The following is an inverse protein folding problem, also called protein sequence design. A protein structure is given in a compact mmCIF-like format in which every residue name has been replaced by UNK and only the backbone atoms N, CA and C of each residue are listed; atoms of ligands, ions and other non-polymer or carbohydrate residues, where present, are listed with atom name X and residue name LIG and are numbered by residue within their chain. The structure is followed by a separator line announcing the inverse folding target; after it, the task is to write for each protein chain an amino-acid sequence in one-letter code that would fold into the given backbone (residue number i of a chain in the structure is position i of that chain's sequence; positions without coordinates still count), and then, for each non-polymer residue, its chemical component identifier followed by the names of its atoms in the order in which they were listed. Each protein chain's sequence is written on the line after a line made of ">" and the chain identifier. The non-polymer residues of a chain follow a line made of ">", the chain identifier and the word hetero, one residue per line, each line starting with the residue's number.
data_IF_198418138875
#
_entry.id   IF_198418138875
#
_cell.length_a   1.000
_cell.length_b   1.000
_cell.length_c   1.000
_cell.angle_alpha   90.00
_cell.angle_beta   90.00
_cell.angle_gamma   90.00
#
_symmetry.space_group_name_H-M   'P 1'
#
loop_
_entity.id
_entity.type
_entity.pdbx_description
1 polymer ?
#
# COMPACT_ATOMS: atom_id res chain seq x y z
N UNK A 1 21.58 16.46 11.58
CA UNK A 1 21.15 16.00 10.18
C UNK A 1 20.63 14.49 10.33
N UNK A 2 21.58 13.94 11.19
CA UNK A 2 21.33 12.51 11.22
C UNK A 2 20.00 11.63 12.30
N UNK A 3 19.71 12.54 12.65
CA UNK A 3 18.18 12.80 14.20
C UNK A 3 17.02 12.39 12.53
N UNK A 4 17.34 13.35 11.70
CA UNK A 4 15.95 13.57 10.56
C UNK A 4 15.80 12.56 9.95
N UNK A 5 16.78 11.69 9.35
CA UNK A 5 17.17 10.20 8.74
C UNK A 5 16.52 9.38 9.53
N UNK A 6 16.87 9.17 10.51
CA UNK A 6 16.42 7.62 11.68
C UNK A 6 14.74 7.99 11.51
N UNK A 7 13.98 9.38 12.32
CA UNK A 7 12.79 9.52 12.47
C UNK A 7 12.14 9.26 11.19
N UNK A 8 12.70 10.07 9.31
CA UNK A 8 12.15 9.49 8.11
C UNK A 8 11.90 7.79 8.07
N UNK A 9 12.91 6.97 8.39
CA UNK A 9 12.96 5.73 8.43
C UNK A 9 12.37 4.91 9.01
N UNK A 10 11.96 5.47 10.37
CA UNK A 10 11.32 4.85 11.74
C UNK A 10 9.45 5.04 11.04
N UNK A 11 9.20 5.95 10.34
CA UNK A 11 7.59 6.18 10.18
C UNK A 11 7.88 5.48 8.71
N UNK A 12 8.92 5.30 7.59
CA UNK A 12 8.29 4.13 6.84
C UNK A 12 8.51 3.22 7.61
N UNK A 13 9.01 2.39 7.97
CA UNK A 13 8.75 1.49 8.74
C UNK A 13 7.32 1.20 9.54
N UNK A 14 7.16 2.07 10.23
CA UNK A 14 5.25 2.15 10.78
C UNK A 14 4.26 2.04 9.90
N UNK A 15 4.85 3.01 8.41
CA UNK A 15 3.84 3.01 7.53
C UNK A 15 3.65 1.52 7.14
N UNK A 16 4.92 0.50 6.83
CA UNK A 16 4.66 -0.95 6.04
C UNK A 16 4.19 -1.71 7.59
N UNK A 17 4.31 -1.63 8.38
CA UNK A 17 4.03 -2.70 9.41
C UNK A 17 1.99 -2.36 9.55
N UNK A 18 1.59 -0.91 9.00
CA UNK A 18 -0.12 -1.17 8.65
C UNK A 18 -0.38 -1.35 7.57
N UNK A 19 0.40 -1.43 7.10
CA UNK A 19 0.34 -1.90 5.71
C UNK A 19 0.01 -3.60 5.62
N UNK A 20 1.55 -3.83 5.89
CA UNK A 20 0.85 -5.36 6.69
C UNK A 20 -0.34 -6.05 7.07
N UNK A 21 -0.59 -5.10 8.14
CA UNK A 21 -1.85 -5.27 9.14
C UNK A 21 -3.11 -5.28 8.24
N UNK A 22 -3.41 -4.88 7.06
CA UNK A 22 -4.58 -4.29 6.46
C UNK A 22 -4.54 -4.94 5.34
N UNK A 23 -3.75 -5.65 4.96
CA UNK A 23 -3.52 -6.90 3.85
C UNK A 23 -4.19 -7.88 4.69
N UNK A 24 -3.62 -8.17 5.97
CA UNK A 24 -3.81 -9.70 6.48
C UNK A 24 -5.53 -9.13 6.94
N UNK A 25 -5.67 -8.41 7.50
CA UNK A 25 -7.00 -8.16 7.61
C UNK A 25 -8.47 -8.06 6.35
N UNK A 26 -7.65 -7.92 5.09
CA UNK A 26 -8.09 -8.06 3.84
C UNK A 26 -8.43 -9.33 2.90
N UNK A 27 -7.82 -10.60 3.35
CA UNK A 27 -6.91 -11.55 3.37
C UNK A 27 -6.42 -11.08 1.69
N UNK A 28 -5.88 -10.42 1.54
CA UNK A 28 -5.76 -9.19 0.10
C UNK A 28 -5.09 -10.81 -1.29
N UNK A 29 -5.29 -10.55 -1.88
CA UNK A 29 -4.63 -11.23 -3.22
C UNK A 29 -4.64 -10.12 -4.30
N UNK A 30 -3.39 -10.73 -4.51
CA UNK A 30 -2.59 -9.86 -6.06
C UNK A 30 -3.71 -10.01 -7.20
N UNK A 31 -4.61 -11.12 -7.21
CA UNK A 31 -5.46 -11.13 -8.36
C UNK A 31 -6.17 -13.05 -7.80
N UNK A 32 -7.41 -12.99 -8.61
CA UNK A 32 -8.03 -13.80 -7.78
C UNK A 32 -7.46 -15.16 -7.95
N UNK A 33 -7.17 -15.76 -8.44
CA UNK A 33 -6.30 -17.07 -8.44
C UNK A 33 -4.53 -16.71 -7.47
N UNK A 34 -4.55 -15.78 -6.40
CA UNK A 34 -3.45 -15.56 -5.81
C UNK A 34 -3.22 -16.29 -4.66
N UNK A 35 -2.40 -16.62 -4.12
CA UNK A 35 -2.39 -16.95 -2.55
C UNK A 35 -2.71 -15.43 -2.01
N UNK A 36 -3.73 -15.89 -1.20
CA UNK A 36 -3.72 -14.64 0.23
C UNK A 36 -2.23 -14.31 0.60
N UNK A 37 -2.23 -12.61 1.06
CA UNK A 37 -0.90 -12.19 1.21
C UNK A 37 -1.29 -12.97 2.88
N UNK A 38 0.16 -13.57 3.14
CA UNK A 38 0.41 -14.21 4.42
C UNK A 38 1.89 -14.12 4.84
N UNK A 39 2.38 -14.44 6.14
CA UNK A 39 3.90 -14.89 6.27
C UNK A 39 4.56 -15.92 5.43
N UNK A 40 3.53 -16.29 4.60
CA UNK A 40 4.29 -17.57 3.93
C UNK A 40 4.86 -16.69 2.41
N UNK A 41 4.57 -15.21 1.95
CA UNK A 41 5.26 -14.52 1.12
C UNK A 41 6.10 -14.29 1.10
N UNK A 42 7.20 -13.99 -0.31
CA UNK A 42 8.29 -13.35 0.14
C UNK A 42 8.15 -12.09 0.30
N UNK A 43 7.15 -11.31 -0.52
CA UNK A 43 7.23 -9.56 -0.53
C UNK A 43 7.03 -9.16 1.05
N UNK A 44 5.99 -10.46 1.57
CA UNK A 44 5.63 -9.63 3.43
C UNK A 44 6.99 -9.68 4.26
N UNK A 45 7.64 -10.49 4.15
CA UNK A 45 9.15 -10.69 4.95
C UNK A 45 9.89 -9.84 4.24
N UNK A 46 9.91 -9.21 3.21
CA UNK A 46 11.09 -8.10 2.52
C UNK A 46 10.34 -6.70 3.07
N UNK A 47 9.09 -6.40 3.14
CA UNK A 47 8.67 -5.64 3.87
C UNK A 47 8.58 -5.44 5.20
N UNK A 48 8.30 -5.98 6.04
CA UNK A 48 7.81 -6.23 7.29
C UNK A 48 9.43 -7.08 8.46
N UNK A 49 10.31 -7.46 7.55
CA UNK A 49 11.43 -8.09 8.45
C UNK A 49 12.15 -7.12 9.86
N UNK A 50 12.25 -7.78 10.87
CA UNK A 50 12.84 -6.47 11.62
C UNK A 50 13.97 -6.40 11.36
N UNK A 51 15.11 -7.38 10.77
CA UNK A 51 16.34 -7.43 10.33
C UNK A 51 16.53 -7.51 8.82
N UNK A 52 15.56 -7.22 8.29
CA UNK A 52 15.49 -6.65 6.66
C UNK A 52 16.30 -5.14 6.52
N UNK A 53 16.70 -5.24 5.35
CA UNK A 53 17.28 -3.94 4.76
C UNK A 53 16.39 -2.70 4.23
N UNK A 54 16.62 -1.16 4.56
CA UNK A 54 15.48 -0.52 4.16
C UNK A 54 15.47 -0.36 1.99
N UNK A 55 16.73 -1.12 2.03
CA UNK A 55 16.48 -1.52 -0.03
C UNK A 55 16.01 -1.98 -0.24
N UNK A 56 15.25 -3.51 0.57
CA UNK A 56 14.88 -4.53 0.43
C UNK A 56 13.21 -4.09 0.80
N UNK A 57 13.09 -3.06 2.18
CA UNK A 57 11.85 -2.97 2.15
C UNK A 57 11.45 -1.94 0.82
N UNK A 58 12.04 -0.79 0.34
CA UNK A 58 11.65 -0.26 -0.61
C UNK A 58 10.83 -1.17 -1.54
N UNK A 59 12.14 -2.01 -2.05
CA UNK A 59 11.90 -2.73 -3.20
C UNK A 59 10.72 -3.50 -3.14
N UNK A 60 10.29 -4.13 -1.85
CA UNK A 60 9.02 -4.80 -1.43
C UNK A 60 7.96 -3.63 -1.75
N UNK A 61 8.11 -2.95 -1.09
CA UNK A 61 6.75 -1.52 -1.41
C UNK A 61 6.40 -1.43 -2.67
N UNK A 62 7.32 -1.41 -3.61
CA UNK A 62 7.08 -0.83 -5.24
C UNK A 62 6.61 -2.05 -5.81
N UNK A 63 7.10 -3.19 -5.08
CA UNK A 63 6.11 -4.59 -5.93
C UNK A 63 5.01 -4.87 -5.30
N UNK A 64 4.75 -4.36 -4.01
CA UNK A 64 3.36 -4.14 -3.14
C UNK A 64 2.48 -2.95 -3.86
N UNK A 65 2.57 -2.16 -3.79
CA UNK A 65 2.28 -0.91 -4.31
C UNK A 65 1.50 -1.09 -5.92
N UNK A 66 2.29 -1.96 -6.81
CA UNK A 66 2.06 -2.01 -8.28
C UNK A 66 0.92 -3.32 -8.18
N UNK A 67 0.38 -4.11 -7.19
CA UNK A 67 -0.12 -5.06 -6.84
C UNK A 67 -2.00 -4.69 -6.13
N UNK A 68 -1.71 -3.76 -5.10
CA UNK A 68 -2.29 -2.90 -4.53
C UNK A 68 -3.40 -2.22 -5.38
N UNK A 69 -2.60 -1.86 -6.30
CA UNK A 69 -3.27 -0.65 -7.30
C UNK A 69 -3.67 -1.30 -8.22
N UNK A 70 -3.29 -2.46 -8.89
CA UNK A 70 -4.22 -3.12 -10.34
C UNK A 70 -5.41 -4.14 -9.45
N UNK A 71 -5.62 -4.09 -8.30
CA UNK A 71 -6.70 -4.73 -7.59
C UNK A 71 -7.82 -3.45 -7.54
N UNK A 72 -6.89 -1.82 -6.82
CA UNK A 72 -8.13 -1.11 -6.46
C UNK A 72 -8.43 -0.68 -7.41
N UNK A 73 -7.83 -0.70 -8.95
CA UNK A 73 -8.59 -0.64 -10.06
C UNK A 73 -9.69 -1.28 -10.36
N UNK A 74 -9.27 -2.88 -10.37
CA UNK A 74 -10.60 -3.94 -10.38
C UNK A 74 -12.00 -3.32 -9.96
N UNK A 75 -11.78 -3.15 -8.36
CA UNK A 75 -12.98 -2.55 -7.34
C UNK A 75 -13.13 -1.31 -7.95
N UNK A 76 -12.62 -0.11 -8.51
CA UNK A 76 -13.38 1.15 -8.87
C UNK A 76 -13.87 0.63 -10.42
N UNK A 77 -13.89 -0.02 -10.98
CA UNK A 77 -14.29 -0.55 -12.17
C UNK A 77 -15.40 -1.52 -11.74
N UNK A 78 -15.87 -2.33 -10.80
CA UNK A 78 -16.76 -3.20 -10.30
C UNK A 78 -18.30 -2.22 -9.41
N UNK A 79 -17.41 -1.20 -8.63
CA UNK A 79 -18.00 0.01 -7.95
C UNK A 79 -18.78 0.94 -8.70
N UNK A 80 -17.53 1.31 -9.84
CA UNK A 80 -18.67 2.26 -11.06
C UNK A 80 -19.87 1.42 -11.91
N UNK A 81 -19.62 -0.09 -12.00
CA UNK A 81 -20.50 -0.77 -12.75
C UNK A 81 -21.47 -0.70 -11.48
N UNK A 82 -21.49 -1.18 -10.39
CA UNK A 82 -22.57 -1.49 -9.56
C UNK A 82 -23.46 -0.31 -8.35
N UNK A 83 -22.47 1.12 -8.83
CA UNK A 83 -23.38 2.34 -7.94
C UNK A 83 -23.50 3.42 -8.89
N UNK A 84 -22.97 3.38 -10.44
CA UNK A 84 -23.56 4.32 -11.37
C UNK A 84 -25.06 4.77 -11.78
N UNK A 85 -25.91 4.04 -11.02
CA UNK A 85 -27.29 4.25 -11.11
C UNK A 85 -27.92 4.11 -9.88
N UNK A 86 -27.16 3.81 -8.48
CA UNK A 86 -28.15 3.95 -7.23
C UNK A 86 -27.63 5.08 -6.70
N UNK A 87 -26.50 5.54 -6.70
CA UNK A 87 -26.29 6.96 -5.94
C UNK A 87 -26.09 7.93 -6.53
N UNK A 88 -26.88 9.05 -5.58
CA UNK A 88 -26.98 10.43 -5.97
C UNK A 88 -25.21 11.20 -6.30
N UNK A 89 -25.20 11.58 -7.21
CA UNK A 89 -23.76 12.15 -7.20
C UNK A 89 -23.63 13.12 -6.19
N UNK A 90 -22.13 12.88 -5.61
CA UNK A 90 -21.30 13.90 -4.74
C UNK A 90 -20.99 15.37 -5.13
N UNK A 91 -21.83 16.95 -5.23
CA UNK A 91 -21.19 17.85 -6.14
C UNK A 91 -19.54 18.01 -5.31
N UNK A 92 -19.11 17.56 -4.49
CA UNK A 92 -17.93 17.88 -4.23
C UNK A 92 -16.47 16.83 -4.33
N UNK A 93 -17.32 15.52 -4.75
CA UNK A 93 -16.32 14.51 -5.69
C UNK A 93 -15.68 13.70 -4.08
N UNK A 94 -16.03 14.02 -2.70
CA UNK A 94 -15.35 13.52 -1.98
C UNK A 94 -15.93 11.44 -1.64
N UNK A 95 -17.04 11.30 -2.53
CA UNK A 95 -17.65 9.88 -2.65
C UNK A 95 -16.95 9.09 -3.30
N UNK A 96 -16.35 8.21 -2.51
CA UNK A 96 -15.68 6.81 -3.26
C UNK A 96 -17.07 5.92 -4.59
N UNK A 97 -15.81 6.45 -5.38
CA UNK A 97 -16.84 5.49 -6.93
C UNK A 97 -16.36 4.13 -6.85
N UNK A 98 -16.09 3.22 -5.60
CA UNK A 98 -15.34 2.05 -6.02
C UNK A 98 -16.19 1.15 -5.01
N UNK A 99 -15.71 -0.17 -4.72
CA UNK A 99 -16.23 -0.62 -3.43
C UNK A 99 -15.85 -0.60 -1.74
N UNK A 100 -16.09 -0.92 -0.88
CA UNK A 100 -15.56 -0.87 0.29
C UNK A 100 -13.94 -1.50 0.17
N UNK A 101 -14.24 -2.66 -0.43
CA UNK A 101 -12.28 -3.45 -0.45
C UNK A 101 -11.62 -2.20 -1.16
N UNK A 102 -12.17 -1.90 -2.54
CA UNK A 102 -11.23 -1.01 -3.35
C UNK A 102 -11.03 0.47 -2.52
N UNK A 103 -11.90 1.07 -1.73
CA UNK A 103 -11.79 2.13 -0.72
C UNK A 103 -10.48 1.75 -0.11
N UNK A 104 -10.42 0.46 0.83
CA UNK A 104 -9.70 0.30 1.91
C UNK A 104 -8.17 0.08 1.19
N UNK A 105 -7.97 -0.68 0.17
CA UNK A 105 -6.83 -0.71 -1.14
C UNK A 105 -6.08 0.89 -1.88
N UNK A 106 -7.38 2.04 -2.07
CA UNK A 106 -6.45 2.81 -2.54
C UNK A 106 -5.89 3.56 -1.18
N UNK A 107 -6.39 3.56 0.41
CA UNK A 107 -5.69 3.86 1.15
C UNK A 107 -4.38 3.13 1.72
N UNK A 108 -4.60 2.09 1.44
CA UNK A 108 -3.13 1.37 1.36
C UNK A 108 -2.26 1.64 0.31
N UNK A 109 -3.11 1.53 -1.23
CA UNK A 109 -1.57 2.63 -1.86
C UNK A 109 -1.18 3.52 -1.74
N UNK A 110 -1.68 4.70 -0.65
CA UNK A 110 -1.26 5.97 -0.44
C UNK A 110 -0.46 5.78 0.70
N UNK A 111 -0.44 4.85 1.98
CA UNK A 111 0.56 4.31 2.97
C UNK A 111 1.55 4.22 2.29
N UNK A 112 1.38 3.29 1.11
CA UNK A 112 2.33 2.67 0.54
C UNK A 112 3.35 3.77 -0.02
N UNK A 113 2.58 4.46 -0.71
CA UNK A 113 3.41 5.93 -1.61
C UNK A 113 4.21 6.48 -0.29
N UNK A 114 3.72 6.71 0.78
CA UNK A 114 4.35 7.50 1.75
C UNK A 114 5.30 7.06 2.41
N UNK A 115 5.72 5.52 2.39
CA UNK A 115 6.05 4.88 2.57
C UNK A 115 7.71 4.90 1.87
N UNK A 116 7.13 4.81 0.43
CA UNK A 116 8.52 4.42 -0.62
C UNK A 116 9.23 5.81 -1.02
N UNK A 117 8.26 7.07 -0.59
CA UNK A 117 8.99 8.68 -0.63
C UNK A 117 9.68 8.74 0.23
N UNK A 118 9.50 8.13 1.78
CA UNK A 118 10.25 8.52 2.94
C UNK A 118 11.47 6.98 3.09
N UNK A 119 11.66 6.30 2.10
CA UNK A 119 12.98 5.40 2.16
C UNK A 119 13.66 6.07 1.15
N UNK A 120 13.17 6.54 -0.34
CA UNK A 120 13.59 6.87 -1.39
C UNK A 120 14.71 8.29 -1.11
N UNK A 121 14.31 9.04 -0.16
CA UNK A 121 14.12 10.33 0.16
C UNK A 121 15.61 9.96 1.39
N UNK A 122 15.64 9.24 2.15
CA UNK A 122 16.66 8.89 3.05
C UNK A 122 17.67 7.92 2.35
N UNK A 123 17.55 7.11 1.20
CA UNK A 123 18.97 6.55 0.31
C UNK A 123 19.27 7.77 -0.40
N UNK A 124 18.95 8.52 -1.30
CA UNK A 124 19.15 9.80 -1.97
C UNK A 124 20.21 10.11 -1.07
N UNK A 125 20.21 11.05 0.40
CA UNK A 125 20.91 11.44 0.69
C UNK A 125 21.69 10.89 2.02
N UNK A 126 22.00 9.41 1.84
CA UNK A 126 23.34 8.42 2.06
C UNK A 126 24.22 8.24 0.61
N UNK A 127 23.63 8.70 -0.39
CA UNK A 127 24.94 8.55 -1.51
C UNK A 127 25.25 9.73 -1.90
N UNK A 128 25.09 10.64 -0.95
CA UNK A 128 25.52 12.29 -1.37
C UNK A 128 26.21 12.14 -0.14
#
# INVERSE_FOLDING_TARGET
>A
MQGSQSTKLAQARVLTLYVGRWLDLLDFQAHQAAPPFSPSVSTYHDMLDPNGTDAARLAACWAMQHHVRRRAEAERMHGEAAYARLRPVDPYGHRWRTTREGAALETIASMLSSAIELFSSSTNEAAR
#
